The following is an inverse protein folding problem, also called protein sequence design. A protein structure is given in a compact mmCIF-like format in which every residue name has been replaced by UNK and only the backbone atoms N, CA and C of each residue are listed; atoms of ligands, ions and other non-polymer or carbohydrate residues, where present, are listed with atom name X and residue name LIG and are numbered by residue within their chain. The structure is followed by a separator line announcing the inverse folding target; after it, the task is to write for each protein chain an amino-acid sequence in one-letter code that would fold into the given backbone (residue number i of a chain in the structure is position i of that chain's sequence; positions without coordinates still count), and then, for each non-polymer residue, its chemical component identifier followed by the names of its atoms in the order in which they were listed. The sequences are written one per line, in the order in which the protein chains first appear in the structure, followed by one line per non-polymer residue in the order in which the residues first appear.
data_IF_284984723003
#
_entry.id   IF_284984723003
#
_cell.length_a   1.000
_cell.length_b   1.000
_cell.length_c   1.000
_cell.angle_alpha   90.00
_cell.angle_beta   90.00
_cell.angle_gamma   90.00
#
_symmetry.space_group_name_H-M   'P 1'
#
loop_
_entity.id
_entity.type
_entity.pdbx_description
1 polymer ?
#
# COMPACT_ATOMS: atom_id res chain seq x y z
N UNK A 1 7.68 11.36 -13.26
CA UNK A 1 7.28 10.12 -13.45
C UNK A 1 8.63 9.12 -12.97
N UNK A 2 9.22 8.80 -13.31
CA UNK A 2 10.91 7.99 -12.83
C UNK A 2 10.86 8.35 -11.25
N UNK A 3 11.23 9.29 -11.08
CA UNK A 3 11.48 9.97 -9.63
C UNK A 3 10.64 8.87 -8.26
N UNK A 4 9.44 9.41 -8.34
CA UNK A 4 8.24 8.63 -7.76
C UNK A 4 8.38 7.07 -7.57
N UNK A 5 8.70 6.37 -8.78
CA UNK A 5 9.21 5.09 -8.88
C UNK A 5 10.34 4.41 -8.27
N UNK A 6 11.22 5.61 -8.09
CA UNK A 6 12.25 4.83 -7.53
C UNK A 6 11.95 5.10 -6.05
N UNK A 7 10.78 6.08 -5.85
CA UNK A 7 11.23 6.34 -4.33
C UNK A 7 9.51 5.44 -3.59
N UNK A 8 9.13 4.87 -4.16
CA UNK A 8 7.80 4.72 -3.56
C UNK A 8 8.16 3.49 -2.39
N UNK A 9 9.47 2.13 -2.77
CA UNK A 9 9.63 1.77 -2.32
C UNK A 9 10.50 1.89 -1.18
N UNK A 10 10.66 2.58 -0.62
CA UNK A 10 11.25 3.48 0.27
C UNK A 10 10.43 4.22 1.53
N UNK A 11 9.40 5.00 0.68
CA UNK A 11 8.20 6.03 1.33
C UNK A 11 7.30 4.61 1.71
N UNK A 12 7.44 3.54 1.15
CA UNK A 12 6.04 2.53 1.28
C UNK A 12 5.72 2.59 2.97
N UNK A 13 6.41 1.47 3.62
CA UNK A 13 6.69 1.23 4.89
C UNK A 13 5.71 2.36 5.35
N UNK A 14 6.68 3.28 5.91
CA UNK A 14 5.76 4.76 6.69
C UNK A 14 4.11 5.51 6.07
N UNK A 15 4.43 5.41 4.63
CA UNK A 15 3.21 5.28 4.20
C UNK A 15 1.85 4.64 4.64
N UNK A 16 2.57 2.80 4.48
CA UNK A 16 1.28 2.24 5.00
C UNK A 16 0.97 2.38 5.93
N UNK A 17 2.15 2.72 6.91
CA UNK A 17 1.62 2.41 8.65
C UNK A 17 1.17 3.67 8.90
N UNK A 18 1.11 5.10 8.15
CA UNK A 18 0.59 6.45 8.43
C UNK A 18 -0.94 5.90 8.29
N UNK A 19 -1.30 4.95 6.93
CA UNK A 19 -2.66 4.55 6.35
C UNK A 19 -3.60 3.43 7.33
N UNK A 20 -2.72 2.67 7.61
CA UNK A 20 -3.51 2.19 8.85
C UNK A 20 -3.28 2.84 9.76
N UNK A 21 -3.10 3.36 10.62
CA UNK A 21 -3.40 4.08 11.51
C UNK A 21 -3.77 5.38 11.62
N UNK A 22 -4.52 6.12 10.24
CA UNK A 22 -5.25 6.92 9.86
C UNK A 22 -6.85 5.76 9.61
N UNK A 23 -6.90 4.62 9.21
CA UNK A 23 -7.99 4.31 9.40
C UNK A 23 -8.63 3.47 10.51
N UNK A 24 -7.75 2.98 11.40
CA UNK A 24 -7.95 2.57 12.66
C UNK A 24 -8.01 3.35 13.62
N UNK A 25 -7.81 4.46 13.60
CA UNK A 25 -8.25 6.10 14.41
C UNK A 25 -8.08 7.33 14.36
N UNK A 26 -7.24 7.32 13.08
CA UNK A 26 -6.92 8.68 12.99
C UNK A 26 -8.38 9.21 12.19
N UNK A 27 -9.55 8.95 11.69
CA UNK A 27 -10.77 9.10 11.83
C UNK A 27 -11.34 9.81 12.92
N UNK A 28 -10.88 9.26 14.26
CA UNK A 28 -11.18 9.95 15.67
C UNK A 28 -11.17 10.94 15.90
N UNK A 29 -10.08 12.21 15.24
CA UNK A 29 -9.66 13.22 15.56
C UNK A 29 -10.88 14.33 14.77
N UNK A 30 -11.63 13.90 14.30
CA UNK A 30 -12.51 14.58 13.86
C UNK A 30 -14.40 14.06 13.85
N UNK A 31 -13.99 12.39 13.88
CA UNK A 31 -15.42 11.95 13.83
C UNK A 31 -15.40 11.16 15.32
N UNK A 32 -16.57 10.89 15.83
CA UNK A 32 -16.81 9.59 17.09
C UNK A 32 -16.34 8.51 16.38
N UNK A 33 -15.44 7.75 17.30
CA UNK A 33 -15.66 6.48 16.61
C UNK A 33 -16.62 5.34 17.65
N UNK A 34 -16.87 4.11 16.33
CA UNK A 34 -17.98 3.31 16.85
C UNK A 34 -17.20 1.98 16.35
N UNK A 35 -18.26 0.92 16.20
CA UNK A 35 -18.27 -0.49 15.98
C UNK A 35 -17.47 -1.05 14.49
N UNK A 36 -16.90 0.20 13.76
CA UNK A 36 -16.40 0.17 12.87
C UNK A 36 -14.60 0.02 12.98
N UNK A 37 -14.46 0.89 13.93
CA UNK A 37 -13.36 1.24 14.20
C UNK A 37 -12.57 -0.30 15.22
N UNK A 38 -13.32 -0.98 15.62
CA UNK A 38 -13.51 -2.09 16.16
C UNK A 38 -12.97 -3.34 15.17
N UNK A 39 -13.39 -3.36 14.07
CA UNK A 39 -13.14 -4.02 12.94
C UNK A 39 -12.40 -3.70 11.97
N UNK A 40 -12.00 -2.16 11.92
CA UNK A 40 -10.54 -2.07 11.19
C UNK A 40 -9.53 -2.49 12.52
N UNK A 41 -9.45 -2.21 13.34
CA UNK A 41 -8.49 -2.92 14.63
C UNK A 41 -8.14 -4.34 14.57
N UNK A 42 -8.71 -5.05 14.21
CA UNK A 42 -8.85 -6.54 14.12
C UNK A 42 -8.16 -6.73 13.00
N UNK A 43 -8.94 -6.04 11.69
CA UNK A 43 -8.40 -6.44 10.37
C UNK A 43 -6.79 -5.90 10.05
N UNK A 44 -6.86 -4.69 10.92
CA UNK A 44 -5.46 -4.16 10.84
C UNK A 44 -4.20 -5.25 10.53
N UNK A 45 -4.05 -6.17 11.30
CA UNK A 45 -2.97 -7.11 11.09
C UNK A 45 -2.97 -7.80 10.03
N UNK A 46 -4.11 -8.23 9.43
CA UNK A 46 -3.94 -8.52 7.97
C UNK A 46 -4.00 -8.00 6.90
N UNK A 47 -4.38 -6.63 7.05
CA UNK A 47 -3.94 -5.74 6.19
C UNK A 47 -2.09 -5.32 6.11
N UNK A 48 -1.95 -5.22 7.61
CA UNK A 48 -0.44 -5.20 7.54
C UNK A 48 0.73 -5.84 6.74
N UNK A 49 0.05 -7.42 7.08
CA UNK A 49 0.79 -8.17 6.91
C UNK A 49 0.75 -8.32 4.89
N UNK A 50 -0.16 -7.71 4.46
CA UNK A 50 -0.46 -8.03 2.81
C UNK A 50 0.32 -6.71 2.49
N UNK A 51 0.25 -5.65 3.28
CA UNK A 51 1.46 -4.36 2.44
C UNK A 51 2.96 -4.45 2.78
N UNK A 52 3.11 -5.63 4.10
CA UNK A 52 4.60 -5.68 4.45
C UNK A 52 4.97 -6.97 3.38
N UNK A 53 4.13 -7.66 2.46
CA UNK A 53 4.34 -8.67 1.55
C UNK A 53 4.37 -7.91 0.56
N UNK A 54 3.65 -6.84 -0.01
CA UNK A 54 3.88 -6.34 -1.41
C UNK A 54 5.67 -5.52 -1.04
N UNK A 55 5.73 -4.37 0.01
CA UNK A 55 6.71 -3.64 0.44
C UNK A 55 8.19 -4.62 0.18
N UNK A 56 7.91 -5.83 0.40
CA UNK A 56 9.19 -7.13 0.93
C UNK A 56 9.15 -7.07 -1.12
N UNK A 57 8.19 -7.86 -1.59
CA UNK A 57 8.46 -7.72 -3.06
C UNK A 57 9.04 -6.96 -4.06
N UNK A 58 8.69 -5.60 -3.85
CA UNK A 58 9.09 -4.36 -4.48
C UNK A 58 11.06 -4.25 -3.79
N UNK A 59 11.09 -4.40 -2.98
CA UNK A 59 12.71 -4.19 -2.65
C UNK A 59 13.01 -5.42 -2.91
N UNK A 60 12.74 -6.36 -3.32
CA UNK A 60 12.88 -7.93 -4.42
C UNK A 60 13.49 -7.65 -5.36
N UNK A 61 12.39 -6.63 -6.42
CA UNK A 61 12.76 -6.29 -7.81
C UNK A 61 14.19 -5.57 -8.03
N UNK A 62 15.17 -6.61 -9.15
CA UNK A 62 16.35 -6.75 -10.09
C UNK A 62 17.13 -5.07 -10.06
N UNK A 63 15.67 -4.31 -10.44
CA UNK A 63 16.59 -2.67 -10.42
C UNK A 63 15.71 -2.13 -9.67
N UNK A 64 15.38 -2.36 -8.01
CA UNK A 64 14.49 -1.78 -7.04
C UNK A 64 13.83 -0.70 -7.78
N UNK A 65 13.29 -0.54 -8.98
CA UNK A 65 12.35 0.51 -9.37
C UNK A 65 11.55 -0.18 -9.97
N UNK A 66 10.41 0.23 -9.83
CA UNK A 66 8.71 -0.11 -9.88
C UNK A 66 8.64 0.26 -11.32
N UNK A 67 7.99 -0.34 -12.11
CA UNK A 67 7.41 -0.43 -13.16
C UNK A 67 5.89 1.02 -13.66
N UNK A 68 5.65 1.78 -14.17
CA UNK A 68 4.37 2.66 -14.25
C UNK A 68 2.92 2.06 -13.52
N UNK A 69 3.01 0.32 -14.05
CA UNK A 69 1.57 -0.21 -13.60
C UNK A 69 1.76 -0.74 -12.17
N UNK A 70 3.10 -1.26 -11.65
CA UNK A 70 2.83 -1.17 -10.13
C UNK A 70 2.91 0.05 -9.13
N UNK A 71 3.56 1.07 -10.04
CA UNK A 71 3.31 2.26 -9.18
C UNK A 71 2.09 2.96 -9.20
N UNK A 72 1.32 3.07 -10.34
CA UNK A 72 0.01 3.69 -9.82
C UNK A 72 -1.29 2.49 -9.44
N UNK A 73 -0.69 0.84 -9.49
CA UNK A 73 -1.89 -0.11 -8.48
C UNK A 73 -1.16 0.79 -6.60
N UNK A 74 0.10 0.57 -6.80
CA UNK A 74 0.41 1.27 -5.14
C UNK A 74 -0.28 2.72 -4.81
N UNK A 75 -0.63 3.64 -5.54
CA UNK A 75 -1.38 4.71 -5.27
C UNK A 75 -3.00 4.46 -5.15
N UNK A 76 -3.01 3.78 -5.99
CA UNK A 76 -4.83 3.56 -5.95
C UNK A 76 -4.85 2.81 -4.80
N UNK A 77 -4.24 1.56 -4.33
CA UNK A 77 -4.26 1.35 -2.52
C UNK A 77 -4.02 2.60 -1.30
N UNK A 78 -3.25 3.14 -1.65
CA UNK A 78 -3.05 4.63 -0.83
C UNK A 78 -4.26 4.93 -0.60
N UNK A 79 -4.78 5.99 -2.05
CA UNK A 79 -5.94 6.64 -2.16
C UNK A 79 -7.24 5.98 -1.58
N UNK A 80 -7.26 4.90 -1.71
CA UNK A 80 -8.84 3.85 -1.40
C UNK A 80 -8.42 3.76 -0.42
N UNK A 81 -7.12 3.32 0.85
CA UNK A 81 -7.02 3.49 2.31
C UNK A 81 -7.04 4.53 3.07
N UNK A 82 -6.58 5.80 2.66
CA UNK A 82 -6.79 7.14 2.60
C UNK A 82 -8.48 7.35 2.79
N UNK A 83 -9.27 7.44 1.62
CA UNK A 83 -10.63 7.38 0.97
C UNK A 83 -11.62 6.55 2.35
N UNK A 84 -11.11 5.40 2.54
CA UNK A 84 -11.97 4.14 3.37
C UNK A 84 -12.12 5.32 4.50
N UNK A 85 -11.19 5.93 5.44
CA UNK A 85 -10.86 6.48 6.73
C UNK A 85 -11.92 8.29 6.64
N UNK A 86 -11.92 8.61 5.54
CA UNK A 86 -12.52 9.37 4.83
C UNK A 86 -13.94 9.71 5.14
N UNK A 87 -14.33 8.66 3.97
CA UNK A 87 -15.74 8.66 3.71
C UNK A 87 -16.65 7.51 4.51
N UNK A 88 -15.76 6.95 5.04
CA UNK A 88 -16.44 5.72 6.43
C UNK A 88 -16.89 6.60 7.62
N UNK A 89 -18.81 6.52 7.10
CA UNK A 89 -19.59 6.62 8.75
C UNK A 89 -19.35 5.91 9.54
N UNK A 90 -19.71 5.72 10.79
CA UNK A 90 -19.37 4.94 12.08
C UNK A 90 -20.75 4.96 12.87
N UNK A 91 -21.17 3.77 13.01
CA UNK A 91 -22.15 3.23 14.03
C UNK A 91 -21.76 2.92 15.43
N UNK A 92 -22.72 2.99 16.17
CA UNK A 92 -22.53 3.07 17.88
C UNK A 92 -23.96 2.09 18.18
N UNK A 93 -24.49 1.98 19.56
CA UNK A 93 -25.43 1.25 20.20
C UNK A 93 -26.05 2.57 20.26
N UNK A 94 -25.76 3.89 19.96
CA UNK A 94 -26.49 5.00 20.05
C UNK A 94 -26.46 5.89 18.85
N UNK A 95 -26.56 5.06 17.43
CA UNK A 95 -26.81 5.36 16.10
C UNK A 95 -25.81 5.57 15.82
N UNK A 96 -26.15 6.34 14.13
CA UNK A 96 -25.16 6.72 12.82
C UNK A 96 -24.33 7.80 13.48
N UNK A 97 -23.26 7.84 13.42
CA UNK A 97 -21.95 8.69 13.52
C UNK A 97 -21.56 9.18 11.93
N UNK A 98 -21.57 10.77 11.89
CA UNK A 98 -21.35 10.72 10.35
C UNK A 98 -20.07 10.88 10.08
N UNK A 99 -19.42 10.02 8.65
CA UNK A 99 -17.90 10.48 7.91
C UNK A 99 -17.76 11.73 8.24
N UNK A 100 -16.60 11.93 8.19
CA UNK A 100 -15.46 13.34 7.89
C UNK A 100 -16.20 13.94 6.65
N UNK A 101 -16.30 13.56 5.54
CA UNK A 101 -16.43 14.03 4.25
C UNK A 101 -17.94 14.63 4.86
N UNK A 102 -19.03 13.81 5.63
CA UNK A 102 -20.40 14.26 6.27
C UNK A 102 -20.05 15.89 6.91
N UNK A 103 -19.52 15.80 8.01
CA UNK A 103 -19.16 16.97 8.38
C UNK A 103 -18.52 18.20 7.71
N UNK A 104 -17.69 17.89 6.92
CA UNK A 104 -16.88 19.07 5.81
C UNK A 104 -17.95 19.28 5.24
N UNK A 105 -19.42 18.65 4.28
CA UNK A 105 -20.62 19.06 3.71
C UNK A 105 -21.54 19.78 4.40
N UNK A 106 -21.75 19.62 5.67
CA UNK A 106 -22.62 19.80 6.54
C UNK A 106 -23.76 19.16 6.70
N UNK A 107 -23.80 18.00 6.93
CA UNK A 107 -24.59 16.78 7.38
C UNK A 107 -25.83 17.16 6.33
N UNK A 108 -25.76 17.39 5.39
CA UNK A 108 -27.48 16.83 4.35
C UNK A 108 -27.66 15.80 4.19
N UNK A 109 -28.47 15.19 3.84
CA UNK A 109 -29.32 14.21 3.99
C UNK A 109 -28.57 13.55 2.60
N UNK A 110 -28.12 13.71 1.08
CA UNK A 110 -27.38 13.26 0.03
C UNK A 110 -26.07 13.05 0.34
N UNK A 111 -25.79 13.91 1.20
CA UNK A 111 -24.39 13.66 1.59
C UNK A 111 -23.83 12.07 2.66
N UNK A 112 -24.93 11.71 3.11
CA UNK A 112 -24.51 9.93 3.62
C UNK A 112 -24.61 9.00 2.87
N UNK A 113 -25.47 9.47 1.65
CA UNK A 113 -25.35 8.51 0.20
C UNK A 113 -23.79 8.32 -0.57
N UNK A 114 -23.17 9.61 -0.69
CA UNK A 114 -22.51 9.97 -1.13
C UNK A 114 -21.18 9.74 -0.32
N UNK A 115 -21.29 9.35 0.90
CA UNK A 115 -20.28 8.97 1.95
C UNK A 115 -19.82 7.67 1.74
N UNK A 116 -20.99 6.80 1.76
CA UNK A 116 -21.28 5.63 1.75
C UNK A 116 -21.12 4.42 0.07
N UNK A 117 -21.18 5.77 -0.88
CA UNK A 117 -20.98 4.93 -1.92
C UNK A 117 -19.22 5.22 -2.46
N UNK A 118 -18.96 6.08 -1.93
CA UNK A 118 -17.21 6.33 -1.96
C UNK A 118 -16.57 6.02 -1.36
N UNK A 119 -17.07 4.92 -0.23
CA UNK A 119 -16.88 4.40 0.87
C UNK A 119 -16.75 2.96 0.68
N UNK A 120 -17.84 2.52 -0.08
CA UNK A 120 -17.94 1.12 -0.95
C UNK A 120 -16.84 1.30 -2.12
N UNK A 121 -16.65 1.85 -2.82
CA UNK A 121 -15.83 2.02 -3.52
C UNK A 121 -14.11 1.94 -3.15
N UNK A 122 -14.24 2.51 -1.99
CA UNK A 122 -12.64 2.33 -1.68
C UNK A 122 -12.68 1.10 -1.12
N UNK A 123 -13.39 -0.11 -0.60
CA UNK A 123 -13.97 -1.19 -0.41
C UNK A 123 -13.60 -1.98 -1.53
N UNK A 124 -14.03 -1.81 -2.34
CA UNK A 124 -13.55 -2.91 -3.77
C UNK A 124 -12.44 -2.74 -4.64
N UNK A 125 -12.18 -1.24 -4.77
CA UNK A 125 -10.74 -0.97 -5.42
C UNK A 125 -9.63 -1.25 -4.89
N UNK A 126 -9.68 -1.01 -3.44
CA UNK A 126 -8.31 -1.20 -2.80
C UNK A 126 -8.50 -2.73 -3.16
N UNK A 127 -8.53 -3.68 -2.34
CA UNK A 127 -8.52 -4.98 -2.44
C UNK A 127 -7.69 -5.02 -3.98
N UNK A 128 -9.00 -4.89 -4.94
CA UNK A 128 -8.66 -5.17 -6.64
C UNK A 128 -7.26 -4.32 -7.20
N UNK A 129 -7.03 -3.23 -6.59
CA UNK A 129 -6.15 -2.81 -7.15
C UNK A 129 -4.52 -3.45 -5.96
N UNK A 130 -4.64 -3.89 -4.75
CA UNK A 130 -3.79 -4.63 -4.22
C UNK A 130 -3.62 -5.86 -5.21
N UNK A 131 -4.43 -6.95 -5.30
CA UNK A 131 -4.43 -7.80 -6.39
C UNK A 131 -3.59 -7.68 -7.73
N UNK A 132 -3.80 -6.70 -8.34
CA UNK A 132 -3.12 -6.66 -9.47
C UNK A 132 -1.99 -5.98 -9.24
N UNK A 133 -1.63 -4.98 -8.36
CA UNK A 133 0.02 -5.03 -7.94
C UNK A 133 0.62 -6.45 -7.14
N UNK A 134 -0.04 -7.35 -6.52
CA UNK A 134 0.54 -8.32 -5.82
C UNK A 134 1.00 -8.98 -7.34
N UNK A 135 0.22 -9.47 -7.97
CA UNK A 135 0.50 -10.60 -9.51
C UNK A 135 1.27 -9.85 -10.38
N UNK A 136 1.37 -8.27 -10.01
CA UNK A 136 2.64 -7.45 -11.13
C UNK A 136 4.24 -7.54 -10.18
N UNK A 137 4.25 -7.71 -9.29
CA UNK A 137 5.22 -7.86 -8.68
C UNK A 137 5.54 -9.49 -8.38
N UNK A 138 4.91 -10.15 -8.27
CA UNK A 138 4.95 -11.76 -8.55
C UNK A 138 5.49 -11.83 -9.42
N UNK A 139 4.59 -11.72 -10.68
CA UNK A 139 5.23 -12.35 -12.06
C UNK A 139 6.91 -11.02 -12.10
N UNK A 140 7.20 -9.46 -12.11
CA UNK A 140 8.33 -9.04 -11.79
C UNK A 140 9.35 -9.54 -11.29
N UNK A 141 9.31 -10.44 -10.13
CA UNK A 141 10.10 -10.94 -9.09
C UNK A 141 10.78 -12.27 -10.09
N UNK A 142 9.78 -12.98 -10.88
CA UNK A 142 9.63 -14.53 -11.30
C UNK A 142 10.62 -14.12 -12.67
N UNK A 143 10.49 -13.22 -12.74
CA UNK A 143 10.83 -12.86 -14.19
C UNK A 143 12.62 -12.50 -14.30
N UNK A 144 13.39 -12.01 -13.07
CA UNK A 144 14.21 -11.73 -13.06
C UNK A 144 15.43 -12.79 -13.67
N UNK A 145 16.35 -12.30 -14.03
CA UNK A 145 17.34 -13.11 -14.70
C UNK A 145 18.70 -13.42 -13.51
N UNK A 146 18.29 -14.84 -13.42
CA UNK A 146 19.47 -15.27 -12.51
C UNK A 146 20.67 -14.75 -12.59
N UNK A 147 21.23 -13.84 -11.07
CA UNK A 147 22.52 -13.29 -10.87
C UNK A 147 23.42 -14.41 -11.77
N UNK A 148 24.20 -12.92 -12.95
CA UNK A 148 24.94 -14.25 -14.07
C UNK A 148 26.30 -14.17 -12.73
N UNK A 149 26.48 -15.92 -12.63
CA UNK A 149 27.94 -16.26 -12.09
C UNK A 149 28.96 -15.15 -12.43
N UNK A 150 29.59 -14.67 -11.57
CA UNK A 150 31.50 -14.15 -12.34
C UNK A 150 31.67 -14.86 -13.36
N UNK A 151 31.17 -14.28 -14.52
CA UNK A 151 32.22 -15.30 -15.67
C UNK A 151 33.81 -15.11 -15.04
N UNK A 152 34.19 -16.50 -15.68
CA UNK A 152 35.75 -16.95 -15.56
C UNK A 152 36.30 -16.19 -16.16
N UNK A 153 37.56 -14.93 -15.62
CA UNK A 153 38.25 -14.24 -16.85
C UNK A 153 39.00 -15.32 -17.49
N UNK A 154 38.57 -15.49 -18.98
CA UNK A 154 39.79 -16.06 -19.88
C UNK A 154 41.11 -15.89 -19.25
N UNK A 155 41.52 -16.89 -18.41
CA UNK A 155 42.99 -16.40 -17.96
C UNK A 155 43.02 -16.87 -16.64
N UNK A 156 41.98 -17.23 -15.65
CA UNK A 156 42.32 -17.72 -14.24
C UNK A 156 41.50 -18.72 -14.23
N UNK A 157 42.74 -19.54 -13.19
CA UNK A 157 42.77 -20.97 -13.22
C UNK A 157 41.50 -21.29 -11.67
N UNK A 158 40.83 -22.12 -11.83
CA UNK A 158 39.93 -22.37 -10.68
C UNK A 158 40.36 -22.44 -9.47
N UNK A 159 40.43 -21.08 -8.30
CA UNK A 159 40.85 -21.12 -7.00
C UNK A 159 41.79 -19.86 -6.91
N UNK A 160 41.99 -19.27 -7.25
CA UNK A 160 42.58 -17.89 -7.27
C UNK A 160 42.18 -16.54 -7.03
N UNK A 161 42.32 -15.76 -5.59
CA UNK A 161 40.87 -14.95 -5.95
C UNK A 161 41.76 -13.64 -6.94
N UNK A 162 40.36 -13.18 -7.44
CA UNK A 162 40.97 -12.33 -8.80
C UNK A 162 41.52 -11.02 -7.54
N UNK A 163 42.16 -10.03 -8.65
CA UNK A 163 43.16 -8.82 -8.22
C UNK A 163 41.66 -8.32 -7.99
N UNK A 164 41.65 -8.00 -6.49
CA UNK A 164 40.74 -6.35 -5.73
C UNK A 164 41.17 -5.78 -6.30
N UNK A 165 39.96 -4.68 -6.39
CA UNK A 165 40.28 -3.41 -6.79
C UNK A 165 41.31 -2.45 -5.96
N UNK A 166 42.54 -2.41 -6.80
CA UNK A 166 43.35 -0.89 -6.46
C UNK A 166 42.70 0.30 -6.25
N UNK A 167 42.37 0.73 -5.07
CA UNK A 167 42.51 2.18 -4.90
C UNK A 167 41.89 2.79 -5.71
#
# INVERSE_FOLDING_TARGET
MSALRRDIPAIATPVNIALVLWMAIGRGLFVPLGWMTVFVVLASPFLLISLAATTRLMRRLPERELTSGQARAQVVVWSAMFGFGLFGADGGDSGSFPSILMKLLGERPWTETVSLLLWWGCVFVGPAAWFVLLTKLTRGVAVAPPAQPPYPYPGYPPGQPGPGPST
#
